data_IF_524077719458
#
_entry.id   IF_524077719458
#
_cell.length_a   1.000
_cell.length_b   1.000
_cell.length_c   1.000
_cell.angle_alpha   90.00
_cell.angle_beta   90.00
_cell.angle_gamma   90.00
#
_symmetry.space_group_name_H-M   'P 1'
#
loop_
_entity.id
_entity.type
_entity.pdbx_description
1 polymer ?
#
# COMPACT_ATOMS: atom_id res chain seq x y z
N UNK A 1 12.52 -7.90 8.70
CA UNK A 1 11.80 -6.78 8.48
C UNK A 1 11.70 -5.18 8.61
N UNK A 2 12.11 -4.68 8.56
CA UNK A 2 11.54 -2.69 8.83
C UNK A 2 10.80 -2.00 7.95
N UNK A 3 9.58 -1.69 7.98
CA UNK A 3 9.46 -0.63 7.42
C UNK A 3 8.31 0.45 8.04
N UNK A 4 8.55 1.78 7.40
CA UNK A 4 7.98 2.94 7.87
C UNK A 4 7.41 3.89 6.93
N UNK A 5 6.20 4.10 7.44
CA UNK A 5 4.61 4.43 6.47
C UNK A 5 4.88 6.07 7.12
N UNK A 6 4.38 7.25 6.41
CA UNK A 6 3.93 8.69 6.65
C UNK A 6 2.91 9.22 5.61
N UNK A 7 1.97 9.75 6.01
CA UNK A 7 1.42 9.98 5.15
C UNK A 7 1.85 11.68 4.53
N UNK A 8 2.35 11.93 3.65
CA UNK A 8 2.79 13.61 3.22
C UNK A 8 1.53 14.43 2.23
N UNK A 9 1.23 13.79 1.88
CA UNK A 9 -0.72 14.99 1.81
C UNK A 9 -1.77 14.11 1.62
N UNK A 10 -2.94 14.98 1.53
CA UNK A 10 -4.49 14.08 0.88
C UNK A 10 -5.01 15.34 0.26
N UNK A 11 -5.55 15.03 -1.21
CA UNK A 11 -6.19 15.73 -2.27
C UNK A 11 -7.84 15.18 -2.15
N UNK A 12 -8.85 16.01 -2.01
CA UNK A 12 -9.72 15.80 -2.29
C UNK A 12 -10.44 16.04 -3.25
N UNK A 13 -10.67 15.03 -4.35
CA UNK A 13 -10.74 15.45 -5.69
C UNK A 13 -12.05 16.00 -6.49
N UNK A 14 -13.37 15.89 -5.41
CA UNK A 14 -14.51 16.26 -5.49
C UNK A 14 -15.20 17.14 -4.52
N UNK A 15 -14.30 17.31 -3.46
CA UNK A 15 -14.61 18.85 -2.74
C UNK A 15 -15.74 17.97 -1.33
N UNK A 16 -16.19 16.61 -1.94
CA UNK A 16 -17.23 16.11 -0.74
C UNK A 16 -16.79 14.90 -0.06
N UNK A 17 -15.28 14.04 0.10
CA UNK A 17 -14.88 13.11 0.23
C UNK A 17 -15.54 11.86 -0.12
N UNK A 18 -15.89 11.91 -1.11
CA UNK A 18 -16.38 11.05 -1.85
C UNK A 18 -14.92 10.47 -3.36
N UNK A 19 -14.20 11.00 -3.20
CA UNK A 19 -13.02 10.50 -3.80
C UNK A 19 -11.65 11.37 -3.40
N UNK A 20 -11.07 10.32 -2.44
CA UNK A 20 -9.63 11.16 -1.90
C UNK A 20 -8.26 10.14 -2.31
N UNK A 21 -7.52 11.58 -2.76
CA UNK A 21 -5.82 10.38 -2.78
C UNK A 21 -5.01 10.99 -1.68
N UNK A 22 -4.28 9.74 -1.42
CA UNK A 22 -3.62 9.83 0.29
C UNK A 22 -2.42 9.83 -0.42
N UNK A 23 -1.46 10.59 -0.14
CA UNK A 23 0.26 10.07 -0.64
C UNK A 23 0.82 9.56 0.16
N UNK A 24 1.67 8.77 0.71
CA UNK A 24 2.62 7.81 1.48
C UNK A 24 3.79 7.64 1.24
N UNK A 25 4.94 8.27 2.26
CA UNK A 25 5.96 8.25 2.21
C UNK A 25 6.49 6.53 3.08
N UNK A 26 6.88 5.87 2.39
CA UNK A 26 6.79 4.58 2.53
C UNK A 26 8.58 3.84 2.65
N UNK A 27 8.76 3.62 3.40
CA UNK A 27 10.36 3.10 3.50
C UNK A 27 10.32 1.39 3.82
N UNK A 28 10.64 1.20 3.25
CA UNK A 28 10.76 -0.80 3.22
C UNK A 28 12.40 -0.95 2.46
N UNK A 29 12.31 -1.65 3.96
CA UNK A 29 14.15 -2.34 4.06
C UNK A 29 14.90 -1.54 3.76
N UNK A 30 14.98 0.10 4.01
CA UNK A 30 15.83 0.98 3.56
C UNK A 30 15.64 1.68 2.48
N UNK A 31 14.37 0.79 1.20
CA UNK A 31 14.22 1.64 -0.13
C UNK A 31 13.12 2.51 0.24
N UNK A 32 13.09 3.58 -0.17
CA UNK A 32 11.81 4.77 -0.17
C UNK A 32 11.52 4.45 -1.35
N UNK A 33 9.49 4.63 -1.74
CA UNK A 33 8.87 4.69 -2.14
C UNK A 33 7.73 6.03 -1.53
N UNK A 34 7.05 6.15 -2.84
CA UNK A 34 5.69 7.06 -2.71
C UNK A 34 4.52 6.51 -2.99
N UNK A 35 3.82 6.43 -2.36
CA UNK A 35 2.81 5.70 -2.98
C UNK A 35 1.26 6.26 -2.68
N UNK A 36 0.21 6.80 -3.96
CA UNK A 36 -1.00 6.96 -3.88
C UNK A 36 -1.67 6.23 -3.43
N UNK A 37 -2.94 5.94 -2.20
CA UNK A 37 -3.72 5.24 -2.08
C UNK A 37 -5.09 6.64 -2.47
N UNK A 38 -5.64 5.93 -3.28
CA UNK A 38 -7.31 6.57 -4.29
C UNK A 38 -8.08 5.64 -3.33
N UNK A 39 -9.28 6.37 -2.81
CA UNK A 39 -10.16 5.48 -2.00
C UNK A 39 -11.67 6.55 -2.69
N UNK A 40 -12.47 6.00 -3.09
CA UNK A 40 -13.74 6.50 -4.15
C UNK A 40 -14.78 5.64 -3.80
N UNK A 41 -15.96 5.89 -4.23
CA UNK A 41 -17.43 5.08 -3.62
C UNK A 41 -17.36 3.62 -4.49
N UNK A 42 -16.63 2.67 -5.13
CA UNK A 42 -16.68 1.56 -5.86
C UNK A 42 -15.41 0.72 -5.38
N UNK A 43 -14.40 1.64 -4.76
CA UNK A 43 -12.85 0.61 -4.12
C UNK A 43 -11.60 1.53 -3.66
N UNK A 44 -11.05 0.78 -4.14
CA UNK A 44 -9.81 1.93 -3.30
C UNK A 44 -8.36 1.53 -4.20
N UNK A 45 -7.32 2.24 -4.86
CA UNK A 45 -6.62 1.35 -5.89
C UNK A 45 -5.32 2.07 -5.15
N UNK A 46 -4.20 1.20 -5.23
CA UNK A 46 -2.57 1.64 -5.01
C UNK A 46 -2.23 2.10 -6.14
N UNK A 47 -0.89 2.98 -6.00
CA UNK A 47 -0.12 3.79 -7.17
C UNK A 47 0.95 3.91 -6.89
N UNK A 48 2.06 3.80 -7.79
CA UNK A 48 3.51 4.33 -7.17
C UNK A 48 3.51 5.59 -7.76
N UNK A 49 3.78 6.87 -7.34
CA UNK A 49 3.94 7.96 -7.51
C UNK A 49 5.08 8.36 -8.78
N UNK A 50 4.57 8.90 -9.99
CA UNK A 50 5.41 8.99 -11.16
C UNK A 50 5.02 7.37 -11.84
N UNK A 51 4.55 6.54 -11.97
CA UNK A 51 4.11 5.47 -12.73
C UNK A 51 3.17 5.61 -13.31
N UNK A 52 2.59 4.99 -14.38
CA UNK A 52 1.20 5.07 -14.58
C UNK A 52 0.49 3.52 -13.85
N UNK A 53 -0.65 3.19 -14.42
CA UNK A 53 -1.03 2.04 -13.23
C UNK A 53 -1.53 1.53 -11.92
N UNK A 54 -1.70 0.34 -11.45
CA UNK A 54 -1.69 0.34 -10.09
C UNK A 54 -1.18 -0.65 -9.61
N UNK A 55 -0.76 -0.55 -8.13
CA UNK A 55 -0.14 -1.83 -7.31
C UNK A 55 -0.65 -3.03 -6.55
N UNK A 56 -0.45 -4.15 -6.97
CA UNK A 56 -1.09 -5.53 -6.56
C UNK A 56 -0.43 -6.17 -5.93
N UNK A 57 -0.39 -7.11 -4.52
CA UNK A 57 0.13 -8.13 -4.42
C UNK A 57 -0.33 -9.63 -4.99
N UNK A 58 0.93 -10.31 -5.66
CA UNK A 58 0.86 -10.94 -6.33
C UNK A 58 0.57 -12.67 -5.23
N UNK A 59 -0.26 -13.47 -4.86
CA UNK A 59 -0.01 -14.06 -3.83
C UNK A 59 0.58 -15.18 -4.34
N UNK A 60 0.84 -16.04 -5.61
CA UNK A 60 1.70 -17.32 -6.22
C UNK A 60 3.03 -16.43 -5.92
N UNK A 61 3.66 -15.44 -5.87
CA UNK A 61 5.05 -15.37 -5.38
C UNK A 61 5.37 -14.22 -4.78
N UNK A 62 4.28 -13.80 -3.56
CA UNK A 62 4.11 -12.82 -2.33
C UNK A 62 4.96 -12.14 -3.22
N UNK A 63 4.76 -11.30 -3.82
CA UNK A 63 5.68 -9.67 -4.48
C UNK A 63 4.59 -9.04 -4.73
N UNK A 64 5.62 -7.54 -4.77
CA UNK A 64 4.31 -6.48 -5.30
C UNK A 64 4.82 -5.99 -6.68
N UNK A 65 3.68 -5.92 -7.50
CA UNK A 65 3.76 -5.73 -9.03
C UNK A 65 2.86 -4.62 -9.49
N UNK A 66 3.13 -3.89 -10.28
CA UNK A 66 2.63 -2.83 -11.20
C UNK A 66 2.24 -3.34 -12.47
N UNK A 67 1.05 -3.25 -12.53
CA UNK A 67 0.37 -3.09 -13.30
C UNK A 67 -0.25 -2.06 -14.49
N UNK A 68 -0.13 -1.91 -15.51
CA UNK A 68 -0.71 -0.43 -16.30
C UNK A 68 -1.75 -1.31 -17.81
N UNK A 69 -2.66 -0.98 -17.78
CA UNK A 69 -3.69 -1.08 -18.58
C UNK A 69 -4.12 -0.02 -19.54
N UNK A 70 -4.29 -0.58 -21.02
CA UNK A 70 -5.02 0.45 -21.91
C UNK A 70 -5.99 -0.19 -22.51
N UNK A 71 -6.95 0.71 -23.60
CA UNK A 71 -8.18 0.59 -23.74
C UNK A 71 -7.64 0.18 -25.52
N UNK A 72 -7.35 -1.14 -25.54
CA UNK A 72 -7.65 -1.21 -27.28
C UNK A 72 -8.77 -1.14 -28.18
N UNK A 73 -8.11 -0.93 -29.50
CA UNK A 73 -9.10 -0.53 -30.99
C UNK A 73 -10.13 -1.66 -30.70
N UNK A 74 -10.45 -2.17 -30.06
CA UNK A 74 -11.81 -3.26 -29.96
C UNK A 74 -12.37 -2.99 -28.67
N UNK A 75 -12.05 -2.14 -27.84
CA UNK A 75 -12.88 -1.81 -26.56
C UNK A 75 -11.93 -2.67 -25.59
N UNK A 76 -11.15 -4.18 -26.01
CA UNK A 76 -10.67 -4.88 -25.04
C UNK A 76 -9.72 -4.25 -24.35
N UNK A 77 -9.29 -4.77 -23.20
CA UNK A 77 -8.33 -4.32 -22.03
C UNK A 77 -7.05 -4.96 -22.30
N UNK A 78 -5.80 -4.19 -22.57
CA UNK A 78 -4.43 -4.85 -22.97
C UNK A 78 -3.56 -3.93 -21.97
N UNK A 79 -2.72 -5.15 -21.42
CA UNK A 79 -1.99 -5.27 -20.62
C UNK A 79 -0.52 -4.24 -20.78
N UNK A 80 -0.42 -3.27 -20.95
CA UNK A 80 0.96 -2.56 -21.56
C UNK A 80 2.06 -3.18 -20.80
N UNK A 81 1.65 -2.89 -19.09
CA UNK A 81 2.99 -3.37 -18.44
C UNK A 81 2.63 -4.22 -17.20
N UNK A 82 3.39 -5.32 -16.92
CA UNK A 82 2.97 -6.29 -15.77
C UNK A 82 5.05 -6.42 -15.21
N UNK A 83 5.11 -5.46 -14.11
CA UNK A 83 6.54 -5.75 -13.51
C UNK A 83 5.95 -5.90 -11.92
N UNK A 84 7.43 -6.56 -11.65
CA UNK A 84 7.74 -6.71 -9.80
C UNK A 84 8.58 -5.57 -9.52
N UNK A 85 7.71 -4.80 -8.45
CA UNK A 85 8.40 -3.88 -7.88
C UNK A 85 9.34 -3.96 -6.98
N UNK A 86 10.61 -4.23 -7.40
CA UNK A 86 11.65 -4.49 -6.55
C UNK A 86 11.69 -4.04 -4.78
N UNK A 87 11.98 -4.29 -4.26
CA UNK A 87 12.12 -4.36 -2.83
C UNK A 87 11.00 -3.46 -2.49
N UNK A 88 9.78 -3.55 -2.58
CA UNK A 88 8.50 -2.87 -1.95
C UNK A 88 7.66 -4.81 -1.27
N UNK A 89 7.84 -4.55 -0.31
CA UNK A 89 6.80 -6.12 0.02
C UNK A 89 5.74 -5.53 0.32
N UNK A 90 4.64 -6.50 0.40
CA UNK A 90 3.22 -6.86 0.18
C UNK A 90 2.96 -5.97 1.64
N UNK A 91 3.22 -5.95 2.85
CA UNK A 91 3.15 -5.43 4.25
C UNK A 91 2.98 -4.49 4.09
N UNK A 92 4.10 -3.89 2.93
CA UNK A 92 4.22 -2.40 2.88
C UNK A 92 2.84 -1.48 2.30
N UNK A 93 2.16 -2.48 1.19
CA UNK A 93 0.69 -1.84 0.59
C UNK A 93 -0.14 -2.25 1.61
N UNK A 94 -0.23 -2.98 2.13
CA UNK A 94 -1.55 -3.04 4.16
C UNK A 94 -0.72 -2.43 4.96
N UNK A 95 0.45 -1.94 5.06
CA UNK A 95 0.48 -0.66 5.98
C UNK A 95 0.08 0.55 5.64
N UNK A 96 0.08 1.39 4.03
CA UNK A 96 -0.42 1.94 3.98
C UNK A 96 -2.17 2.24 3.68
N UNK A 97 -2.40 1.17 3.68
CA UNK A 97 -3.96 0.53 4.64
C UNK A 97 -4.43 1.17 5.59
N UNK A 98 -2.87 0.57 6.38
CA UNK A 98 -3.29 1.55 8.16
C UNK A 98 -3.01 2.13 8.57
N UNK A 99 -2.28 3.10 7.64
CA UNK A 99 -1.73 4.36 7.77
C UNK A 99 -3.14 5.54 7.07
N UNK A 100 -3.94 4.49 6.40
CA UNK A 100 -5.40 5.53 6.02
C UNK A 100 -6.50 5.19 7.03
N UNK A 101 -6.46 4.24 7.55
CA UNK A 101 -7.14 4.08 8.24
C UNK A 101 -7.63 5.20 9.80
N UNK A 102 -6.21 5.00 9.91
CA UNK A 102 -5.29 5.50 11.13
C UNK A 102 -5.04 7.13 10.81
N UNK A 103 -6.15 7.97 10.50
CA UNK A 103 -5.58 9.64 9.40
C UNK A 103 -4.85 10.69 10.69
N UNK A 104 -4.43 10.12 11.97
CA UNK A 104 -4.26 10.73 12.67
C UNK A 104 -3.14 10.72 13.43
N UNK A 105 -2.28 9.26 12.59
CA UNK A 105 -1.35 8.77 12.72
C UNK A 105 -0.26 9.57 11.88
N UNK A 106 1.03 9.60 13.15
CA UNK A 106 2.22 10.19 12.43
C UNK A 106 3.08 9.55 11.52
N UNK A 107 2.96 8.28 12.19
CA UNK A 107 3.78 7.08 11.86
C UNK A 107 3.55 5.85 11.79
N UNK A 108 3.45 4.91 10.76
CA UNK A 108 2.89 3.30 11.09
C UNK A 108 4.70 2.59 10.80
N UNK A 109 4.73 1.78 11.78
CA UNK A 109 5.80 0.88 11.43
C UNK A 109 5.28 -0.27 11.55
N UNK A 110 5.69 -1.19 10.86
CA UNK A 110 5.97 -3.10 10.56
C UNK A 110 7.06 -3.57 10.75
N UNK A 111 7.63 -4.61 11.61
CA UNK A 111 8.43 -4.95 12.31
C UNK A 111 8.78 -6.48 12.47
N UNK A 112 9.49 -7.28 11.67
CA UNK A 112 9.22 -8.78 12.24
C UNK A 112 9.92 -8.73 13.36
N UNK A 113 8.69 -10.01 14.33
CA UNK A 113 9.90 -10.63 15.27
C UNK A 113 10.41 -11.77 14.83
N UNK A 114 11.48 -11.70 15.30
CA UNK A 114 12.64 -13.09 15.15
C UNK A 114 12.07 -13.97 16.56
N UNK A 115 12.48 -15.25 16.26
CA UNK A 115 11.46 -16.15 16.36
C UNK A 115 11.19 -16.91 18.16
N UNK A 116 11.27 -16.35 18.65
CA UNK A 116 10.68 -16.55 20.01
C UNK A 116 9.16 -16.32 19.91
N UNK A 117 8.42 -16.15 19.23
CA UNK A 117 6.98 -15.57 19.19
C UNK A 117 6.37 -17.04 18.29
N UNK A 118 5.44 -17.58 18.95
CA UNK A 118 5.09 -18.97 17.73
C UNK A 118 3.91 -17.86 16.74
N UNK A 119 4.16 -17.06 16.20
CA UNK A 119 3.29 -16.09 15.23
C UNK A 119 4.27 -15.39 14.30
N UNK A 120 4.26 -16.02 13.19
CA UNK A 120 5.84 -15.69 11.97
C UNK A 120 4.57 -14.11 11.75
N UNK A 121 4.14 -13.23 11.71
CA UNK A 121 3.37 -12.19 11.38
C UNK A 121 4.08 -11.17 12.23
N UNK A 122 4.60 -9.95 11.20
CA UNK A 122 5.40 -8.65 11.75
C UNK A 122 3.95 -8.17 12.82
N UNK A 123 4.98 -7.45 14.10
CA UNK A 123 4.27 -6.73 14.43
C UNK A 123 3.74 -5.05 13.98
N UNK A 124 2.69 -4.61 14.19
CA UNK A 124 2.17 -3.39 13.46
C UNK A 124 2.77 -2.28 14.67
N UNK A 125 2.85 -1.19 14.46
CA UNK A 125 3.01 0.26 15.99
C UNK A 125 2.63 1.20 14.80
N UNK A 126 1.35 1.93 15.76
CA UNK A 126 0.86 2.94 15.17
C UNK A 126 1.46 4.28 16.05
N UNK A 127 1.75 5.35 15.84
CA UNK A 127 2.75 6.03 16.74
C UNK A 127 3.33 5.84 17.62
N UNK A 128 4.03 4.31 17.87
CA UNK A 128 4.68 3.83 18.69
C UNK A 128 3.93 2.66 19.78
N UNK A 129 2.76 2.66 19.74
CA UNK A 129 1.74 1.60 20.23
C UNK A 129 1.79 0.84 19.21
N UNK A 130 1.69 -0.50 19.97
CA UNK A 130 1.28 -2.30 19.18
C UNK A 130 0.05 -2.11 19.08
N UNK A 131 -0.83 -2.47 17.77
CA UNK A 131 -1.75 -2.47 17.62
C UNK A 131 -1.98 -3.99 17.38
N UNK A 132 -2.84 -5.27 17.96
CA UNK A 132 -2.87 -6.35 17.75
C UNK A 132 -3.47 -6.66 16.54
N UNK A 133 -3.29 -7.51 15.74
CA UNK A 133 -3.36 -7.74 14.42
C UNK A 133 -5.08 -8.23 14.32
N UNK A 134 -6.11 -7.64 13.39
CA UNK A 134 -5.75 -8.84 12.19
C UNK A 134 -5.72 -7.70 11.09
N UNK A 135 -4.37 -7.93 10.32
CA UNK A 135 -4.08 -7.70 9.62
C UNK A 135 -4.74 -8.49 7.97
N UNK A 136 -5.18 -9.47 7.99
CA UNK A 136 -5.81 -10.16 7.31
C UNK A 136 -7.09 -9.77 6.57
N UNK A 137 -7.80 -8.75 6.74
CA UNK A 137 -8.58 -7.83 6.71
C UNK A 137 -8.83 -7.19 5.22
N UNK A 138 -7.61 -6.46 5.09
CA UNK A 138 -7.03 -5.80 3.90
C UNK A 138 -6.95 -6.09 2.29
N UNK A 139 -8.18 -6.53 2.00
CA UNK A 139 -7.98 -6.78 0.41
C UNK A 139 -7.84 -5.57 -0.45
N UNK A 140 -6.80 -5.60 -1.65
CA UNK A 140 -7.09 -4.83 -2.43
C UNK A 140 -7.51 -5.41 -4.53
#
# INVERSE_FOLDING_TARGET
MEIRIRRVGTVDRNGDGSDVASTYAVIDSGKEFLITLRTHARGSSLALVGHEGFLYTDRETNTVRRQALSVGRSCGIIIDADEMVEGLSPWALRGVAIADRNRKAKEIRIIDRAPASASNEPVVFVDGEVVGSPIDKVEF
#
